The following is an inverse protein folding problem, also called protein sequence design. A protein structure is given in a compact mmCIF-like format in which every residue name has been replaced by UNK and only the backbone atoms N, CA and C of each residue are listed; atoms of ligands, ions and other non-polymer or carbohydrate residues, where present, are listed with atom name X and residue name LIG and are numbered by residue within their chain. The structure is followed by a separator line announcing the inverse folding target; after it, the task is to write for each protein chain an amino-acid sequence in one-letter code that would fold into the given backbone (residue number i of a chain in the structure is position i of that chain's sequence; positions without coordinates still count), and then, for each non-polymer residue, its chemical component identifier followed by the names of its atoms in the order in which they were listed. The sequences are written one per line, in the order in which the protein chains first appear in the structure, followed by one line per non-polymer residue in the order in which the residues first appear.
data_IF_758398189171
#
_entry.id   IF_758398189171
#
_cell.length_a   1.000
_cell.length_b   1.000
_cell.length_c   1.000
_cell.angle_alpha   90.00
_cell.angle_beta   90.00
_cell.angle_gamma   90.00
#
_symmetry.space_group_name_H-M   'P 1'
#
loop_
_entity.id
_entity.type
_entity.pdbx_description
1 polymer ?
#
# COMPACT_ATOMS: atom_id res chain seq x y z
N UNK A 1 -44.08 -10.12 48.68
CA UNK A 1 -43.28 -9.94 48.54
C UNK A 1 -42.11 -10.56 48.58
N UNK A 2 -41.30 -11.49 47.68
CA UNK A 2 -40.96 -10.87 46.31
C UNK A 2 -40.22 -11.69 46.17
N UNK A 3 -40.48 -12.47 44.88
CA UNK A 3 -39.63 -12.86 43.51
C UNK A 3 -38.11 -14.13 43.91
N UNK A 4 -38.38 -14.50 43.03
CA UNK A 4 -37.06 -15.66 43.02
C UNK A 4 -36.73 -15.66 41.67
N UNK A 5 -35.01 -15.59 42.04
CA UNK A 5 -34.05 -15.30 41.11
C UNK A 5 -32.92 -16.33 40.96
N UNK A 6 -33.30 -17.31 39.47
CA UNK A 6 -32.37 -17.58 38.84
C UNK A 6 -31.64 -16.77 38.48
N UNK A 7 -30.37 -16.70 38.51
CA UNK A 7 -29.03 -16.34 37.62
C UNK A 7 -28.71 -17.34 37.13
N UNK A 8 -29.14 -18.18 36.12
CA UNK A 8 -28.47 -18.50 35.12
C UNK A 8 -27.57 -17.77 34.25
N UNK A 9 -26.12 -17.76 34.30
CA UNK A 9 -25.02 -17.50 33.78
C UNK A 9 -25.18 -17.66 32.12
N UNK A 10 -25.54 -17.06 31.39
CA UNK A 10 -26.03 -17.25 29.74
C UNK A 10 -24.59 -16.40 29.29
N UNK A 11 -23.93 -17.08 28.93
CA UNK A 11 -22.58 -16.67 28.43
C UNK A 11 -22.90 -17.36 26.73
N UNK A 12 -23.37 -16.14 25.67
CA UNK A 12 -23.51 -16.00 24.60
C UNK A 12 -22.33 -16.72 24.20
N UNK A 13 -22.00 -17.28 23.15
CA UNK A 13 -20.75 -17.72 22.73
C UNK A 13 -20.28 -16.61 21.08
N UNK A 14 -20.82 -15.22 21.64
CA UNK A 14 -20.55 -14.34 20.59
C UNK A 14 -19.74 -14.64 19.30
N UNK A 15 -20.22 -14.51 18.71
CA UNK A 15 -19.84 -14.15 17.29
C UNK A 15 -18.79 -14.89 16.21
N UNK A 16 -19.39 -15.39 15.25
CA UNK A 16 -19.21 -15.91 14.33
C UNK A 16 -18.27 -15.22 13.14
N UNK A 17 -17.47 -15.28 12.74
CA UNK A 17 -16.43 -14.85 10.96
C UNK A 17 -15.88 -13.76 11.63
N UNK A 18 -14.27 -13.92 11.38
CA UNK A 18 -13.27 -13.65 10.94
C UNK A 18 -12.12 -14.36 10.67
N UNK A 19 -12.13 -15.39 9.27
CA UNK A 19 -11.83 -14.66 8.41
C UNK A 19 -10.04 -14.50 8.14
N UNK A 20 -9.32 -15.81 7.57
CA UNK A 20 -7.83 -14.71 7.21
C UNK A 20 -7.34 -15.32 8.17
N UNK A 21 -6.62 -16.97 8.13
CA UNK A 21 -5.39 -17.37 8.05
C UNK A 21 -4.43 -16.86 6.70
N UNK A 22 -3.56 -15.72 7.10
CA UNK A 22 -2.49 -15.44 6.61
C UNK A 22 -1.31 -14.76 7.37
N UNK A 23 -0.55 -15.91 7.68
CA UNK A 23 0.64 -15.21 8.75
C UNK A 23 1.42 -13.70 8.06
N UNK A 24 1.16 -12.85 8.87
CA UNK A 24 2.03 -11.66 8.47
C UNK A 24 2.95 -11.54 9.52
N UNK A 25 3.82 -12.27 10.31
CA UNK A 25 5.10 -12.44 10.60
C UNK A 25 4.84 -11.09 11.28
N UNK A 26 5.42 -11.18 12.76
CA UNK A 26 5.78 -10.28 13.32
C UNK A 26 7.67 -9.82 12.87
N UNK A 27 7.48 -8.16 12.66
CA UNK A 27 8.36 -6.91 12.37
C UNK A 27 7.41 -5.66 12.28
N UNK A 28 7.26 -5.39 13.70
CA UNK A 28 7.14 -3.97 13.59
C UNK A 28 7.74 -3.26 14.33
N UNK A 29 9.19 -3.84 14.07
CA UNK A 29 10.38 -2.69 14.50
C UNK A 29 10.89 -1.61 13.74
N UNK A 30 10.76 -0.24 13.36
CA UNK A 30 11.08 0.41 12.59
C UNK A 30 11.77 -0.11 11.30
N UNK A 31 10.56 -0.51 10.15
CA UNK A 31 11.16 -0.54 8.76
C UNK A 31 11.29 0.42 7.67
N UNK A 32 12.11 0.46 7.51
CA UNK A 32 12.38 1.15 6.36
C UNK A 32 11.35 1.17 5.94
N UNK A 33 11.80 2.49 4.52
CA UNK A 33 10.11 2.65 3.61
C UNK A 33 10.46 1.67 2.66
N UNK A 34 9.58 0.55 2.97
CA UNK A 34 10.04 -0.74 2.28
C UNK A 34 9.06 -0.57 0.95
N UNK A 35 7.92 -0.04 1.07
CA UNK A 35 6.74 0.75 0.34
C UNK A 35 7.00 1.84 -0.30
N UNK A 36 6.74 2.22 -1.38
CA UNK A 36 6.81 3.65 -1.79
C UNK A 36 5.52 4.33 -1.74
N UNK A 37 4.22 2.89 -2.30
CA UNK A 37 3.14 2.87 -1.38
C UNK A 37 2.64 3.88 -0.36
N UNK A 38 3.61 3.59 0.56
CA UNK A 38 3.23 4.38 2.21
C UNK A 38 3.96 5.91 2.06
N UNK A 39 4.82 6.07 1.26
CA UNK A 39 4.92 7.57 1.15
C UNK A 39 4.30 7.80 0.59
N UNK A 40 3.08 7.21 -0.45
CA UNK A 40 2.39 8.48 -1.64
C UNK A 40 1.31 8.45 -0.08
N UNK A 41 0.95 9.91 -0.43
CA UNK A 41 -0.28 10.27 0.28
C UNK A 41 -1.49 9.87 -0.57
N UNK A 42 -2.76 9.61 0.37
CA UNK A 42 -3.92 8.95 -0.79
C UNK A 42 -4.31 9.86 -1.61
N UNK A 43 -4.13 11.20 -1.91
CA UNK A 43 -4.50 12.13 -2.67
C UNK A 43 -3.72 11.64 -3.84
N UNK A 44 -2.36 12.08 -3.69
CA UNK A 44 -1.08 11.94 -4.72
C UNK A 44 -1.56 10.24 -6.06
N UNK A 45 -2.00 9.75 -4.28
CA UNK A 45 -2.02 7.82 -5.47
C UNK A 45 -3.47 8.12 -6.03
N UNK A 46 -4.55 9.09 -6.15
CA UNK A 46 -5.73 9.21 -6.71
C UNK A 46 -5.47 9.70 -7.78
N UNK A 47 -4.31 10.89 -7.53
CA UNK A 47 -3.98 11.59 -8.95
C UNK A 47 -3.00 10.33 -9.95
N UNK A 48 -2.20 9.81 -9.61
CA UNK A 48 -1.30 9.22 -10.19
C UNK A 48 -2.10 8.17 -10.95
N UNK A 49 -3.26 7.43 -10.32
CA UNK A 49 -3.94 6.32 -10.99
C UNK A 49 -4.67 6.90 -12.09
N UNK A 50 -5.34 8.21 -11.64
CA UNK A 50 -6.11 8.51 -12.81
C UNK A 50 -5.11 8.98 -14.10
N UNK A 51 -4.14 10.05 -13.62
CA UNK A 51 -3.56 10.30 -14.55
C UNK A 51 -2.83 9.67 -15.38
N UNK A 52 -1.44 9.14 -14.94
CA UNK A 52 -1.08 7.66 -15.13
C UNK A 52 -0.96 6.62 -15.57
N UNK A 53 -2.19 6.59 -15.10
CA UNK A 53 -2.84 4.57 -15.32
C UNK A 53 -3.86 4.31 -15.87
N UNK A 54 -4.43 5.57 -16.34
CA UNK A 54 -5.89 6.22 -16.97
C UNK A 54 -7.09 5.19 -16.42
N UNK A 55 -6.91 5.65 -15.26
CA UNK A 55 -7.88 4.99 -14.06
C UNK A 55 -8.03 3.50 -13.74
N UNK A 56 -6.81 2.55 -13.77
CA UNK A 56 -6.43 1.55 -13.95
C UNK A 56 -5.34 1.52 -12.37
N UNK A 57 -6.08 1.11 -11.41
CA UNK A 57 -5.88 0.95 -10.32
C UNK A 57 -4.99 -0.46 -10.08
N UNK A 58 -5.10 -1.63 -10.79
CA UNK A 58 -4.23 -2.81 -10.39
C UNK A 58 -2.73 -2.62 -11.03
N UNK A 59 -2.85 -1.84 -12.72
CA UNK A 59 -1.86 -1.89 -12.78
C UNK A 59 -0.93 -1.05 -11.87
N UNK A 60 -1.69 0.17 -11.16
CA UNK A 60 -0.85 1.67 -10.74
C UNK A 60 -0.04 0.29 -8.86
N UNK A 61 -0.95 -0.99 -9.02
CA UNK A 61 -0.49 -1.58 -7.66
C UNK A 61 0.14 -2.22 -8.29
N UNK A 62 0.47 -2.90 -9.13
CA UNK A 62 1.85 -3.45 -10.05
C UNK A 62 2.95 -3.25 -9.94
N UNK A 63 2.88 -1.88 -10.81
CA UNK A 63 4.07 -0.99 -10.78
C UNK A 63 4.50 -0.44 -9.67
N UNK A 64 4.02 0.18 -8.77
CA UNK A 64 4.71 0.23 -7.52
C UNK A 64 5.24 -1.56 -6.51
N UNK A 65 4.64 -2.27 -6.55
CA UNK A 65 4.81 -3.50 -6.24
C UNK A 65 6.51 -3.92 -7.04
N UNK A 66 6.46 -3.47 -7.84
CA UNK A 66 8.03 -4.17 -9.19
C UNK A 66 8.83 -3.00 -8.38
N UNK A 67 8.25 -1.63 -8.72
CA UNK A 67 8.94 -0.03 -8.06
C UNK A 67 9.29 -0.81 -6.98
N UNK A 68 8.91 -1.46 -5.70
CA UNK A 68 9.47 -1.61 -4.49
C UNK A 68 10.50 -3.13 -4.43
N UNK A 69 10.49 -3.53 -5.15
CA UNK A 69 11.38 -4.99 -5.71
C UNK A 69 12.84 -4.68 -6.24
N UNK A 70 12.84 -3.42 -6.76
CA UNK A 70 14.17 -3.00 -7.54
C UNK A 70 14.83 -2.50 -6.01
N UNK A 71 16.18 -2.71 -6.43
CA UNK A 71 17.42 -3.11 -5.63
C UNK A 71 18.00 -1.38 -5.73
N UNK A 72 17.74 -0.78 -6.80
CA UNK A 72 18.26 0.71 -7.04
C UNK A 72 17.11 1.59 -7.57
N UNK A 73 17.47 2.84 -7.51
CA UNK A 73 16.71 4.02 -7.97
C UNK A 73 16.52 3.91 -9.56
N UNK A 74 17.83 4.10 -10.05
CA UNK A 74 18.40 3.37 -11.69
C UNK A 74 17.42 2.47 -12.56
N UNK A 75 17.25 1.52 -12.06
CA UNK A 75 16.61 0.15 -12.26
C UNK A 75 14.95 0.60 -12.04
N UNK A 76 15.02 1.14 -11.38
CA UNK A 76 13.36 1.62 -11.35
C UNK A 76 12.45 2.79 -12.12
N UNK A 77 13.54 3.82 -12.52
CA UNK A 77 13.16 4.81 -13.65
C UNK A 77 13.17 3.97 -15.03
N UNK A 78 14.62 3.45 -15.29
CA UNK A 78 14.53 2.60 -16.52
C UNK A 78 13.37 1.48 -16.84
N UNK A 79 13.05 0.93 -15.79
CA UNK A 79 11.55 -0.19 -15.41
C UNK A 79 10.70 1.07 -16.30
N UNK A 80 10.15 2.26 -15.33
CA UNK A 80 9.02 3.19 -16.06
C UNK A 80 9.42 3.76 -17.12
N UNK A 81 10.40 4.14 -17.79
CA UNK A 81 10.78 4.49 -18.77
C UNK A 81 10.65 3.37 -20.52
N UNK A 82 10.87 1.95 -20.19
CA UNK A 82 10.56 1.23 -20.69
C UNK A 82 8.80 0.73 -20.94
N UNK A 83 8.38 0.70 -19.83
CA UNK A 83 6.99 0.05 -19.66
C UNK A 83 5.62 1.19 -19.61
N UNK A 84 6.50 2.36 -19.61
CA UNK A 84 4.93 3.33 -19.48
C UNK A 84 5.92 4.61 -20.47
N UNK A 85 4.95 5.16 -21.73
CA UNK A 85 5.48 6.61 -22.85
C UNK A 85 5.31 7.44 -21.83
N UNK A 86 5.38 7.57 -20.59
CA UNK A 86 5.22 8.87 -20.00
C UNK A 86 6.15 9.83 -20.56
N UNK A 87 5.38 11.42 -20.23
CA UNK A 87 6.14 12.36 -20.97
C UNK A 87 7.24 13.18 -19.83
N UNK A 88 8.73 12.86 -20.09
CA UNK A 88 9.29 13.40 -19.04
C UNK A 88 9.02 14.97 -18.31
N UNK A 89 8.27 15.63 -18.80
CA UNK A 89 8.00 16.76 -18.53
C UNK A 89 6.28 16.60 -17.50
N UNK A 90 5.47 15.51 -17.54
CA UNK A 90 5.03 15.21 -16.67
C UNK A 90 5.08 15.40 -15.71
N UNK A 91 4.04 16.15 -14.89
CA UNK A 91 4.19 16.41 -13.17
C UNK A 91 4.29 15.42 -12.22
N UNK A 92 3.05 14.62 -12.77
CA UNK A 92 3.12 13.36 -11.67
C UNK A 92 3.80 12.51 -11.67
N UNK A 93 4.84 12.38 -13.33
CA UNK A 93 5.46 11.62 -13.82
C UNK A 93 7.42 11.95 -12.50
N UNK A 94 7.54 13.43 -12.68
CA UNK A 94 8.31 13.86 -12.24
C UNK A 94 8.30 13.84 -10.70
N UNK A 95 6.76 13.93 -10.21
CA UNK A 95 6.40 13.69 -8.33
C UNK A 95 7.09 12.35 -8.24
N UNK A 96 6.13 11.07 -8.89
CA UNK A 96 6.30 9.87 -9.02
C UNK A 96 8.25 9.27 -8.69
N UNK A 97 8.80 10.31 -9.78
CA UNK A 97 9.94 9.74 -9.77
C UNK A 97 10.80 10.39 -8.51
N UNK A 98 10.10 11.43 -8.17
CA UNK A 98 10.90 11.73 -6.94
C UNK A 98 10.60 11.15 -5.63
N UNK A 99 9.40 10.56 -5.92
CA UNK A 99 9.23 9.17 -4.27
C UNK A 99 9.89 8.75 -4.36
N UNK A 100 10.14 7.76 -5.79
CA UNK A 100 10.74 6.24 -5.59
C UNK A 100 12.23 7.07 -5.30
N UNK A 101 13.12 7.38 -5.54
CA UNK A 101 14.35 8.73 -5.54
C UNK A 101 14.17 8.66 -3.63
N UNK A 102 13.09 9.09 -3.17
CA UNK A 102 13.39 9.13 -2.02
C UNK A 102 13.78 8.10 -0.94
N UNK A 103 12.43 7.05 -1.54
CA UNK A 103 12.94 5.75 -1.09
C UNK A 103 14.46 5.28 -1.05
N UNK A 104 15.21 5.04 -1.59
CA UNK A 104 16.45 5.09 -2.23
C UNK A 104 17.58 5.40 -1.92
N UNK A 105 17.24 7.47 -1.77
CA UNK A 105 17.65 8.06 -1.40
C UNK A 105 17.97 7.26 0.36
N UNK A 106 17.75 7.03 1.04
CA UNK A 106 17.51 7.10 2.61
C UNK A 106 18.01 5.20 3.03
N UNK A 107 18.68 4.84 1.60
CA UNK A 107 18.75 3.20 1.70
C UNK A 107 20.60 2.93 2.26
#
# INVERSE_FOLDING_TARGET
MADKFHSKKFVHDDIAKKNVKKDVSSKMQSKPINDINSAIGLNDKFIFIRELFGNDKMHYHETIQILNNFDNYDNAVEFLDENFDWDSDDTNYMRLKELVRRKYAEK
#
